data_IF_679600629508
#
_entry.id   IF_679600629508
#
_cell.length_a   1.000
_cell.length_b   1.000
_cell.length_c   1.000
_cell.angle_alpha   90.00
_cell.angle_beta   90.00
_cell.angle_gamma   90.00
#
_symmetry.space_group_name_H-M   'P 1'
#
loop_
_entity.id
_entity.type
_entity.pdbx_description
1 polymer ?
#
# COMPACT_ATOMS: atom_id res chain seq x y z
N UNK A 1 -3.43 26.27 -13.37
CA UNK A 1 -3.63 25.03 -13.40
C UNK A 1 -3.58 25.21 -15.47
N UNK A 2 -2.45 24.24 -15.93
CA UNK A 2 -2.98 24.06 -17.48
C UNK A 2 -4.21 23.00 -18.11
N UNK A 3 -4.95 23.23 -18.65
CA UNK A 3 -5.67 22.07 -18.82
C UNK A 3 -5.30 21.08 -19.78
N UNK A 4 -4.00 20.93 -20.58
CA UNK A 4 -3.28 20.40 -21.59
C UNK A 4 -1.77 20.91 -21.44
N UNK A 5 -0.99 19.28 -21.99
CA UNK A 5 0.36 19.86 -22.02
C UNK A 5 0.90 21.03 -22.86
N UNK A 6 -0.14 21.18 -24.03
CA UNK A 6 0.53 22.24 -25.23
C UNK A 6 -0.09 23.82 -24.26
N UNK A 7 -0.87 24.08 -23.53
CA UNK A 7 -1.06 24.90 -22.83
C UNK A 7 -0.20 25.28 -22.19
N UNK A 8 0.12 24.32 -21.08
CA UNK A 8 1.50 24.43 -20.33
C UNK A 8 2.76 25.08 -20.81
N UNK A 9 3.26 24.10 -22.19
CA UNK A 9 4.58 24.46 -22.67
C UNK A 9 4.68 25.97 -22.93
N UNK A 10 3.09 27.06 -23.23
CA UNK A 10 2.95 28.12 -23.47
C UNK A 10 2.94 28.74 -22.57
N UNK A 11 2.53 28.63 -21.70
CA UNK A 11 2.27 29.73 -20.03
C UNK A 11 3.76 29.62 -19.66
N UNK A 12 4.90 28.50 -19.66
CA UNK A 12 5.78 28.17 -19.33
C UNK A 12 7.27 28.66 -20.03
N UNK A 13 6.90 29.34 -21.44
CA UNK A 13 7.46 29.51 -22.85
C UNK A 13 8.33 31.28 -21.60
N UNK A 14 9.28 31.32 -22.09
CA UNK A 14 9.91 32.61 -21.40
C UNK A 14 10.27 32.44 -20.30
N UNK A 15 9.67 31.40 -19.18
CA UNK A 15 10.30 31.62 -18.14
C UNK A 15 11.89 31.36 -17.42
N UNK A 16 12.07 31.93 -16.40
CA UNK A 16 13.87 32.04 -16.24
C UNK A 16 14.14 30.56 -14.77
N UNK A 17 14.23 29.49 -15.15
CA UNK A 17 14.64 28.73 -14.03
C UNK A 17 15.17 28.93 -13.00
N UNK A 18 14.89 29.08 -11.48
CA UNK A 18 15.66 29.34 -9.98
C UNK A 18 17.16 28.92 -10.20
N UNK A 19 17.58 28.33 -10.47
CA UNK A 19 18.52 27.23 -10.56
C UNK A 19 19.83 27.70 -11.41
N UNK A 20 19.42 27.28 -12.63
CA UNK A 20 20.82 28.24 -13.54
C UNK A 20 20.36 29.62 -14.15
N UNK A 21 19.33 30.22 -14.06
CA UNK A 21 19.06 31.52 -14.92
C UNK A 21 18.85 30.92 -16.22
N UNK A 22 18.37 29.77 -16.64
CA UNK A 22 17.81 29.27 -17.77
C UNK A 22 16.41 29.66 -18.52
N UNK A 23 16.19 30.79 -19.57
CA UNK A 23 14.94 30.60 -20.37
C UNK A 23 14.45 29.67 -20.95
N UNK A 24 13.43 29.41 -20.38
CA UNK A 24 12.55 28.24 -20.90
C UNK A 24 12.21 28.95 -22.28
N UNK A 25 11.99 27.77 -23.56
CA UNK A 25 12.38 28.44 -24.98
C UNK A 25 11.08 27.32 -25.55
N UNK A 26 9.80 26.80 -24.73
CA UNK A 26 9.05 25.49 -25.10
C UNK A 26 7.81 25.94 -25.89
N UNK A 27 7.72 27.06 -26.36
CA UNK A 27 6.62 27.11 -26.91
C UNK A 27 6.91 26.88 -28.84
N UNK A 28 5.81 26.11 -29.21
CA UNK A 28 6.08 25.41 -30.50
C UNK A 28 7.36 24.01 -30.30
N UNK A 29 7.58 23.43 -29.14
CA UNK A 29 8.43 22.55 -29.27
C UNK A 29 7.21 20.87 -29.37
N UNK A 30 8.06 19.99 -30.24
CA UNK A 30 7.32 18.94 -30.53
C UNK A 30 7.34 18.03 -29.38
N UNK A 31 6.06 18.05 -28.49
CA UNK A 31 6.08 16.54 -27.52
C UNK A 31 6.56 15.10 -28.24
N UNK A 32 7.12 14.68 -27.80
CA UNK A 32 7.67 13.10 -28.45
C UNK A 32 6.98 12.41 -27.29
N UNK A 33 6.47 11.52 -27.60
CA UNK A 33 5.50 10.81 -26.82
C UNK A 33 6.42 9.27 -26.63
N UNK A 34 7.39 8.81 -25.70
CA UNK A 34 8.14 7.84 -25.94
C UNK A 34 7.31 6.81 -24.81
N UNK A 35 6.81 5.39 -25.10
CA UNK A 35 6.12 4.10 -24.72
C UNK A 35 7.12 4.09 -23.88
N UNK A 36 6.92 3.14 -22.31
CA UNK A 36 7.55 3.20 -21.60
C UNK A 36 8.36 1.59 -22.18
N UNK A 37 9.33 1.65 -22.01
CA UNK A 37 10.03 -0.43 -21.93
C UNK A 37 9.68 -1.01 -20.99
N UNK A 38 9.35 -2.71 -21.07
CA UNK A 38 9.07 -3.45 -20.32
C UNK A 38 9.46 -3.27 -18.83
N UNK A 39 10.41 -3.28 -18.64
CA UNK A 39 11.17 -3.06 -17.22
C UNK A 39 10.79 -1.66 -16.58
N UNK A 40 10.70 -1.09 -17.23
CA UNK A 40 10.17 0.23 -17.11
C UNK A 40 8.64 0.47 -16.43
N UNK A 41 8.07 -0.17 -16.83
CA UNK A 41 6.44 -0.39 -16.77
C UNK A 41 6.21 -1.60 -15.69
N UNK A 42 6.90 -2.76 -15.46
CA UNK A 42 7.17 -3.38 -14.29
C UNK A 42 7.72 -2.60 -13.34
N UNK A 43 8.60 -1.72 -12.72
CA UNK A 43 9.05 -1.03 -12.03
C UNK A 43 7.94 -0.15 -11.63
N UNK A 44 7.50 0.95 -12.14
CA UNK A 44 6.18 1.72 -12.12
C UNK A 44 4.58 1.33 -11.65
N UNK A 45 4.33 -0.29 -12.31
CA UNK A 45 3.87 -1.68 -11.29
C UNK A 45 4.08 -1.63 -9.87
N UNK A 46 5.18 -1.69 -10.02
CA UNK A 46 5.88 -2.35 -8.28
C UNK A 46 6.03 -1.08 -7.20
N UNK A 47 5.76 0.06 -7.82
CA UNK A 47 6.31 1.44 -7.21
C UNK A 47 4.71 1.86 -6.79
N UNK A 48 3.45 1.19 -7.08
CA UNK A 48 2.21 1.33 -7.03
C UNK A 48 1.50 0.93 -5.87
N UNK A 49 1.49 2.57 -4.74
CA UNK A 49 1.04 2.26 -3.06
C UNK A 49 0.50 1.31 -2.33
N UNK A 50 -1.00 0.59 -3.73
CA UNK A 50 -1.88 -0.39 -3.14
C UNK A 50 -1.48 -1.84 -3.12
N UNK A 51 -0.18 -1.92 -4.51
CA UNK A 51 0.41 -2.94 -4.44
C UNK A 51 1.38 -3.27 -3.66
N UNK A 52 2.12 -2.56 -3.04
CA UNK A 52 3.10 -2.27 -2.29
C UNK A 52 2.62 -2.60 -0.55
N UNK A 53 1.43 -1.92 -0.33
CA UNK A 53 0.56 -2.08 0.80
C UNK A 53 0.25 -3.48 0.61
N UNK A 54 -0.27 -4.11 -0.49
CA UNK A 54 -0.67 -5.50 -0.09
C UNK A 54 0.64 -6.51 -0.61
N UNK A 55 1.46 -6.21 -1.03
CA UNK A 55 2.73 -7.01 -1.03
C UNK A 55 3.40 -7.09 0.80
N UNK A 56 3.24 -5.68 1.53
CA UNK A 56 3.51 -5.60 3.08
C UNK A 56 2.43 -6.70 3.59
N UNK A 57 1.50 -6.07 3.56
CA UNK A 57 0.11 -7.19 4.39
C UNK A 57 0.41 -8.97 4.06
N UNK A 58 0.49 -8.88 2.83
CA UNK A 58 1.16 -10.36 2.29
C UNK A 58 2.34 -10.85 2.93
N UNK A 59 3.07 -10.11 2.59
CA UNK A 59 4.67 -10.80 3.66
C UNK A 59 4.51 -10.93 4.84
N UNK A 60 3.67 -9.90 5.85
CA UNK A 60 3.65 -10.12 7.50
C UNK A 60 2.97 -11.66 7.96
N UNK A 61 1.78 -11.66 6.70
CA UNK A 61 0.52 -12.38 6.75
C UNK A 61 1.05 -14.00 6.69
N UNK A 62 1.98 -13.92 5.85
CA UNK A 62 3.24 -15.37 5.37
C UNK A 62 4.04 -15.94 6.39
N UNK A 63 4.41 -14.74 6.62
CA UNK A 63 5.82 -14.99 7.57
C UNK A 63 5.16 -15.65 9.53
N UNK A 64 3.93 -14.40 9.08
CA UNK A 64 3.14 -15.20 10.68
C UNK A 64 2.52 -16.34 10.64
N UNK A 65 1.80 -16.44 9.46
CA UNK A 65 1.59 -17.96 8.94
C UNK A 65 2.49 -19.25 8.91
N UNK A 66 3.65 -19.14 8.75
CA UNK A 66 4.82 -19.80 8.75
C UNK A 66 5.17 -20.06 10.21
N UNK A 67 5.56 -19.25 11.09
CA UNK A 67 5.48 -19.02 12.58
C UNK A 67 4.63 -19.93 13.23
N UNK A 68 3.24 -20.10 13.02
CA UNK A 68 2.12 -20.79 13.54
C UNK A 68 2.09 -22.19 12.85
N UNK A 69 2.46 -22.43 11.77
CA UNK A 69 2.33 -24.08 11.23
C UNK A 69 3.68 -24.21 10.66
N UNK A 70 4.60 -24.89 11.67
CA UNK A 70 6.42 -24.86 10.84
C UNK A 70 6.10 -25.66 10.46
N UNK A 71 6.71 -26.26 8.74
CA UNK A 71 6.87 -27.03 8.04
C UNK A 71 6.16 -26.79 6.71
N UNK A 72 5.61 -25.57 6.60
CA UNK A 72 4.91 -24.98 5.68
C UNK A 72 5.79 -24.31 4.96
N UNK A 73 6.93 -24.44 4.22
CA UNK A 73 8.02 -23.60 4.05
C UNK A 73 7.24 -22.43 2.57
N UNK A 74 6.51 -22.79 1.78
CA UNK A 74 6.24 -21.80 0.67
C UNK A 74 5.32 -20.78 1.23
N UNK A 75 4.69 -20.24 2.16
CA UNK A 75 3.77 -19.10 2.45
C UNK A 75 4.78 -18.17 3.27
N UNK A 76 5.57 -18.66 4.11
CA UNK A 76 6.90 -17.61 4.67
C UNK A 76 7.76 -17.44 3.70
N UNK A 77 8.43 -18.61 2.57
CA UNK A 77 9.12 -17.98 1.76
C UNK A 77 8.49 -16.72 0.75
N UNK A 78 7.49 -17.13 0.07
CA UNK A 78 6.99 -15.80 -0.45
C UNK A 78 6.38 -14.85 0.47
N UNK A 79 5.85 -14.54 1.56
CA UNK A 79 5.64 -13.66 2.37
C UNK A 79 7.19 -13.06 2.92
N UNK A 80 8.41 -13.56 2.92
CA UNK A 80 9.54 -12.89 2.95
C UNK A 80 10.02 -12.04 1.63
N UNK A 81 9.77 -12.63 0.65
CA UNK A 81 9.75 -11.86 -0.76
C UNK A 81 9.37 -10.99 -0.69
N UNK A 82 7.69 -10.87 -0.41
CA UNK A 82 6.68 -9.83 -0.96
C UNK A 82 6.83 -8.74 0.55
N UNK A 83 7.56 -9.21 1.13
CA UNK A 83 7.87 -8.15 2.33
C UNK A 83 8.86 -7.32 1.97
N UNK A 84 10.37 -8.07 1.31
CA UNK A 84 11.27 -6.97 1.01
C UNK A 84 11.31 -5.93 -0.22
N UNK A 85 10.44 -6.87 -1.15
CA UNK A 85 9.66 -5.99 -2.37
C UNK A 85 9.08 -4.90 -1.91
N UNK A 86 7.79 -5.07 -0.89
CA UNK A 86 7.01 -4.04 0.03
C UNK A 86 8.51 -2.76 0.61
N UNK A 87 9.42 -3.24 1.18
CA UNK A 87 10.27 -2.44 1.80
C UNK A 87 10.72 -1.50 1.29
N UNK A 88 11.44 -2.56 0.17
CA UNK A 88 12.38 -1.48 -1.35
C UNK A 88 11.43 -0.08 -1.78
N UNK A 89 10.19 -0.50 -2.02
CA UNK A 89 9.03 0.39 -2.15
C UNK A 89 9.07 1.39 -1.57
N UNK A 90 8.73 1.07 -0.03
CA UNK A 90 9.03 2.26 1.15
C UNK A 90 10.29 3.34 0.87
N UNK A 91 11.43 2.52 0.66
CA UNK A 91 12.32 3.05 0.42
C UNK A 91 12.38 4.20 -0.57
N UNK A 92 11.74 4.44 -1.86
CA UNK A 92 11.26 5.46 -2.96
C UNK A 92 10.80 6.51 -2.43
N UNK A 93 9.15 5.55 -2.27
CA UNK A 93 7.95 6.75 -1.98
C UNK A 93 8.10 7.21 -0.33
N UNK A 94 7.96 8.65 -0.17
CA UNK A 94 7.75 9.14 1.00
C UNK A 94 6.55 8.65 1.74
N UNK A 95 7.32 7.40 3.09
CA UNK A 95 6.46 7.12 3.87
C UNK A 95 6.25 7.57 5.21
N UNK A 96 5.07 7.62 5.76
CA UNK A 96 5.03 7.89 7.71
C UNK A 96 5.00 6.78 8.33
N UNK A 97 5.76 6.97 8.94
CA UNK A 97 6.25 6.38 10.14
C UNK A 97 5.03 6.09 11.67
N UNK A 98 4.30 7.05 11.26
CA UNK A 98 2.64 6.76 12.07
C UNK A 98 1.88 5.83 11.09
N UNK A 99 1.73 5.70 9.89
CA UNK A 99 0.63 4.90 8.88
C UNK A 99 1.62 3.50 9.24
N UNK A 100 2.62 2.98 9.67
CA UNK A 100 3.40 2.45 9.56
C UNK A 100 3.50 1.38 11.12
N UNK A 101 3.12 2.11 11.99
CA UNK A 101 3.17 1.14 13.10
C UNK A 101 1.69 1.12 13.61
N UNK A 102 0.60 2.00 13.19
CA UNK A 102 -0.59 1.57 13.17
C UNK A 102 -0.96 0.43 12.36
N UNK A 103 -0.62 0.26 10.48
CA UNK A 103 -0.77 -1.00 10.44
C UNK A 103 -0.13 -2.53 11.13
N UNK A 104 1.27 -1.96 11.47
CA UNK A 104 1.64 -2.99 12.34
C UNK A 104 1.05 -3.30 14.15
N UNK A 105 0.38 -1.93 14.12
CA UNK A 105 -0.44 -2.68 15.42
C UNK A 105 -1.59 -3.49 15.22
N UNK A 106 -2.60 -2.83 13.82
CA UNK A 106 -3.89 -3.55 13.31
C UNK A 106 -3.40 -4.66 12.92
N UNK A 107 -2.40 -5.56 12.70
CA UNK A 107 -2.33 -6.80 12.11
C UNK A 107 -2.03 -7.73 13.82
N UNK A 108 -1.58 -7.16 15.03
CA UNK A 108 -0.75 -7.44 15.36
C UNK A 108 -2.38 -7.66 16.74
N UNK A 109 -3.32 -6.75 16.55
CA UNK A 109 -4.53 -7.35 16.84
C UNK A 109 -5.43 -7.97 16.53
N UNK A 110 -5.66 -7.83 15.40
CA UNK A 110 -5.95 -8.97 14.53
C UNK A 110 -5.75 -10.56 14.73
N UNK A 111 -4.09 -10.70 14.83
CA UNK A 111 -3.55 -12.09 15.38
C UNK A 111 -3.65 -12.45 17.25
N UNK A 112 -4.29 -11.26 17.54
CA UNK A 112 -4.25 -11.55 18.93
C UNK A 112 -5.88 -12.16 19.45
N UNK A 113 -6.21 -11.39 18.49
CA UNK A 113 -7.84 -11.95 18.44
C UNK A 113 -8.31 -13.50 18.17
N UNK A 114 -7.25 -13.45 17.18
CA UNK A 114 -7.58 -15.07 16.68
C UNK A 114 -7.38 -16.36 17.35
N UNK A 115 -6.55 -15.41 18.71
CA UNK A 115 -6.09 -16.76 19.84
C UNK A 115 -6.94 -16.13 20.95
N UNK A 116 -7.50 -15.02 21.03
CA UNK A 116 -8.13 -14.71 22.61
C UNK A 116 -9.64 -14.29 22.49
N UNK A 117 -10.65 -14.89 23.04
CA UNK A 117 -12.00 -14.81 22.47
C UNK A 117 -12.52 -13.58 23.22
N UNK A 118 -12.41 -12.16 22.50
CA UNK A 118 -12.55 -11.01 22.41
C UNK A 118 -13.82 -10.47 22.19
N UNK A 119 -14.84 -11.49 21.50
CA UNK A 119 -16.08 -11.15 20.84
C UNK A 119 -16.00 -10.41 19.75
N UNK A 120 -15.02 -10.08 19.00
CA UNK A 120 -14.95 -9.06 17.88
C UNK A 120 -13.80 -7.78 18.26
N UNK A 121 -13.77 -7.04 19.87
CA UNK A 121 -13.67 -6.54 19.91
C UNK A 121 -11.96 -6.11 19.36
N UNK A 122 -11.03 -7.10 19.62
CA UNK A 122 -10.02 -6.38 18.83
C UNK A 122 -9.66 -6.66 17.67
N UNK A 123 -10.92 -7.19 16.81
CA UNK A 123 -11.06 -7.46 15.12
C UNK A 123 -11.41 -6.47 14.85
N UNK A 124 -12.09 -5.73 15.46
CA UNK A 124 -12.72 -3.87 15.10
C UNK A 124 -11.83 -3.05 15.26
N UNK A 125 -11.02 -2.87 16.81
CA UNK A 125 -9.57 -2.05 16.64
C UNK A 125 -8.58 -2.35 15.56
N UNK A 126 -8.54 -3.07 15.27
CA UNK A 126 -7.20 -3.99 14.56
C UNK A 126 -7.64 -3.73 13.05
N UNK A 127 -9.07 -3.90 12.45
CA UNK A 127 -9.03 -3.16 11.51
C UNK A 127 -9.01 -1.85 11.22
N UNK A 128 -9.74 -0.97 12.16
CA UNK A 128 -9.81 0.64 11.92
C UNK A 128 -8.08 0.63 12.17
N UNK A 129 -7.12 0.52 13.17
CA UNK A 129 -6.14 0.71 13.00
C UNK A 129 -5.18 0.53 11.90
N UNK A 130 -5.63 -0.96 10.78
CA UNK A 130 -5.12 -1.35 9.62
C UNK A 130 -5.79 0.08 8.57
N UNK A 131 -7.09 0.22 8.78
CA UNK A 131 -7.37 1.02 7.63
C UNK A 131 -6.84 2.59 7.61
N UNK A 132 -6.70 2.98 9.06
CA UNK A 132 -6.14 4.31 8.92
C UNK A 132 -4.79 4.25 8.92
N UNK A 133 -3.76 3.24 9.43
CA UNK A 133 -2.29 2.73 8.67
C UNK A 133 -1.89 2.96 7.50
N UNK A 134 -2.70 2.29 6.77
CA UNK A 134 -2.97 2.01 5.74
C UNK A 134 -3.29 3.68 4.80
N UNK A 135 -3.85 4.38 4.95
CA UNK A 135 -4.63 5.89 4.73
C UNK A 135 -3.12 6.58 4.69
N UNK A 136 -2.43 6.70 5.81
CA UNK A 136 -1.51 6.89 6.48
C UNK A 136 0.15 6.88 6.02
N UNK A 137 0.10 5.32 5.23
CA UNK A 137 1.00 5.52 4.82
C UNK A 137 1.67 6.29 3.69
N UNK A 138 1.51 6.53 2.87
CA UNK A 138 1.66 6.97 1.64
C UNK A 138 1.11 9.30 1.38
N UNK A 139 0.42 9.43 3.03
CA UNK A 139 -0.44 10.46 2.93
C UNK A 139 0.93 11.77 2.09
N UNK A 140 1.84 11.57 2.30
CA UNK A 140 3.02 12.94 1.91
C UNK A 140 2.97 12.53 0.87
N UNK A 141 2.77 11.39 0.11
CA UNK A 141 3.02 11.54 -0.93
C UNK A 141 2.14 12.19 -2.38
N UNK A 142 2.52 12.53 -3.42
CA UNK A 142 1.66 13.09 -3.93
C UNK A 142 0.77 12.58 -4.68
N UNK A 143 -0.22 13.16 -5.14
CA UNK A 143 -1.47 12.37 -5.55
C UNK A 143 -1.54 11.34 -6.20
N UNK A 144 -0.71 11.08 -7.16
CA UNK A 144 -0.81 9.49 -8.12
C UNK A 144 -0.16 8.71 -7.16
N UNK A 145 0.32 8.84 -6.00
CA UNK A 145 1.00 7.72 -5.28
C UNK A 145 0.38 7.84 -3.86
N UNK A 146 -0.85 8.17 -3.66
CA UNK A 146 -1.46 7.70 -2.22
C UNK A 146 -2.33 6.34 -3.08
N UNK A 147 -2.06 6.08 -1.32
CA UNK A 147 -3.25 4.46 -1.22
C UNK A 147 -4.80 5.11 -1.82
N UNK A 148 -5.40 4.33 -2.82
CA UNK A 148 -7.29 4.17 -2.86
C UNK A 148 -7.64 4.17 -2.05
N UNK A 149 -8.63 4.78 -1.49
CA UNK A 149 -9.64 4.92 -0.45
C UNK A 149 -10.28 3.73 -0.34
N UNK A 150 -10.54 3.27 -1.39
CA UNK A 150 -11.74 1.64 -2.11
C UNK A 150 -11.14 1.25 -1.94
N UNK A 151 -9.45 0.65 -2.24
CA UNK A 151 -8.97 -0.52 -2.23
C UNK A 151 -8.45 -0.86 -0.52
N UNK A 152 -8.62 0.55 0.10
CA UNK A 152 -8.15 0.13 1.86
C UNK A 152 -9.42 -0.49 2.27
N UNK A 153 -10.86 0.02 1.71
CA UNK A 153 -12.34 -0.28 1.71
C UNK A 153 -12.54 -1.73 1.46
N UNK A 154 -12.38 -2.24 0.43
CA UNK A 154 -12.16 -3.49 -0.45
C UNK A 154 -11.36 -4.41 0.77
N UNK A 155 -10.39 -3.93 1.04
CA UNK A 155 -9.39 -4.59 1.05
C UNK A 155 -9.53 -5.21 2.81
N UNK A 156 -9.75 -4.07 3.65
CA UNK A 156 -10.08 -4.27 5.39
C UNK A 156 -11.26 -4.66 5.26
N UNK A 157 -12.21 -4.80 4.65
CA UNK A 157 -13.79 -5.40 4.46
C UNK A 157 -13.40 -6.88 4.32
N UNK A 158 -12.93 -7.34 3.10
CA UNK A 158 -12.09 -9.11 3.07
C UNK A 158 -12.03 -10.21 4.20
N UNK A 159 -10.74 -8.77 5.10
CA UNK A 159 -10.06 -9.14 6.06
C UNK A 159 -11.10 -9.74 7.40
N UNK A 160 -12.13 -8.18 7.23
CA UNK A 160 -13.10 -7.88 8.16
C UNK A 160 -14.02 -9.25 8.09
N UNK A 161 -14.63 -9.58 6.74
CA UNK A 161 -15.40 -10.21 6.61
C UNK A 161 -14.89 -12.24 6.65
N UNK A 162 -13.66 -11.91 6.38
CA UNK A 162 -12.84 -13.24 6.75
C UNK A 162 -12.76 -13.83 7.94
N UNK A 163 -12.49 -13.12 8.79
CA UNK A 163 -12.74 -13.13 10.52
C UNK A 163 -13.71 -13.13 10.94
N UNK A 164 -14.85 -12.38 11.05
CA UNK A 164 -16.12 -12.67 11.15
C UNK A 164 -17.04 -14.24 10.60
N UNK A 165 -16.27 -14.47 9.32
CA UNK A 165 -16.55 -16.04 9.20
C UNK A 165 -15.94 -16.81 10.08
N UNK A 166 -14.49 -17.10 10.08
CA UNK A 166 -13.86 -18.04 10.72
C UNK A 166 -14.40 -17.53 12.64
N UNK A 167 -14.17 -16.66 12.96
CA UNK A 167 -15.27 -16.18 14.60
C UNK A 167 -16.09 -17.03 14.80
N UNK A 168 -17.19 -17.24 13.58
CA UNK A 168 -18.45 -17.56 13.26
C UNK A 168 -18.77 -19.42 13.11
N UNK A 169 -17.76 -19.90 12.54
CA UNK A 169 -17.08 -21.31 12.40
C UNK A 169 -16.78 -22.04 14.00
N UNK A 170 -15.67 -21.31 14.61
CA UNK A 170 -15.40 -21.76 15.66
C UNK A 170 -16.22 -21.43 16.78
N UNK A 171 -17.17 -20.30 16.93
CA UNK A 171 -18.18 -20.68 17.90
C UNK A 171 -19.35 -21.87 17.42
N UNK A 172 -19.43 -21.75 16.45
CA UNK A 172 -20.67 -22.51 15.67
C UNK A 172 -19.84 -24.54 16.19
N UNK A 173 -18.56 -24.50 16.29
CA UNK A 173 -17.93 -25.85 16.78
C UNK A 173 -18.20 -26.03 18.05
N UNK A 174 -18.30 -24.91 19.18
CA UNK A 174 -17.72 -25.06 20.38
C UNK A 174 -19.34 -25.21 21.18
N UNK A 175 -20.18 -25.28 20.15
CA UNK A 175 -21.68 -25.69 21.01
C UNK A 175 -22.26 -26.81 20.34
N UNK A 176 -21.92 -27.45 19.45
CA UNK A 176 -21.66 -29.17 19.31
C UNK A 176 -21.21 -29.93 20.55
#
# INVERSE_FOLDING_TARGET
VAPDLPALLQKIDGRTTNLRHLTLHTAGDAVVTRKMGFFTRLLDTLIDPNLLSLLFLAGIAGIIFEVFHPGVVLPGALGAVSLVTALFGFSILPTSWAGFALIVLGLMLLVIDAHVVTHGALTLSGLLSLAVGLLMLFHDAPAPYRVNTWFVVALTGTIGGFMAFALGKAVQARRR
#
